data_IF_803557410256
#
_entry.id   IF_803557410256
#
_cell.length_a   1.000
_cell.length_b   1.000
_cell.length_c   1.000
_cell.angle_alpha   90.00
_cell.angle_beta   90.00
_cell.angle_gamma   90.00
#
_symmetry.space_group_name_H-M   'P 1'
#
loop_
_entity.id
_entity.type
_entity.pdbx_description
1 polymer ?
#
# COMPACT_ATOMS: atom_id res chain seq x y z
N UNK A 1 26.27 -41.88 53.11
CA UNK A 1 25.14 -42.24 52.16
C UNK A 1 24.67 -41.11 51.13
N UNK A 2 24.69 -41.70 49.96
CA UNK A 2 24.60 -40.48 48.89
C UNK A 2 23.44 -39.67 48.55
N UNK A 3 22.91 -38.41 48.51
CA UNK A 3 22.17 -37.65 47.55
C UNK A 3 22.62 -36.44 47.38
N UNK A 4 23.10 -36.37 45.61
CA UNK A 4 23.30 -35.58 44.96
C UNK A 4 21.47 -34.89 44.82
N UNK A 5 21.37 -33.59 45.06
CA UNK A 5 20.61 -33.09 44.89
C UNK A 5 21.11 -31.90 43.78
N UNK A 6 20.31 -32.44 42.07
CA UNK A 6 21.07 -31.32 41.05
C UNK A 6 19.77 -30.76 41.14
N UNK A 7 19.82 -29.39 41.38
CA UNK A 7 18.99 -28.10 41.09
C UNK A 7 19.62 -27.19 40.27
N UNK A 8 19.41 -27.57 39.30
CA UNK A 8 18.54 -26.90 38.49
C UNK A 8 19.33 -25.35 37.70
N UNK A 9 20.51 -25.38 36.48
CA UNK A 9 20.91 -24.35 36.01
C UNK A 9 20.25 -23.55 35.04
N UNK A 10 19.29 -24.44 34.33
CA UNK A 10 18.26 -24.33 33.42
C UNK A 10 17.51 -22.51 34.26
N UNK A 11 17.18 -22.50 35.02
CA UNK A 11 16.51 -21.68 36.14
C UNK A 11 17.29 -20.53 36.10
N UNK A 12 18.60 -20.34 36.22
CA UNK A 12 20.11 -18.97 36.25
C UNK A 12 19.78 -18.72 35.40
N UNK A 13 19.79 -19.37 33.72
CA UNK A 13 20.02 -19.32 32.25
C UNK A 13 18.88 -18.60 31.99
N UNK A 14 17.47 -19.13 32.61
CA UNK A 14 16.17 -17.59 32.28
C UNK A 14 16.45 -16.78 31.92
N UNK A 15 16.44 -16.46 33.86
CA UNK A 15 16.15 -15.46 34.54
C UNK A 15 17.93 -14.28 33.34
N UNK A 16 18.95 -14.99 33.77
CA UNK A 16 19.55 -14.00 32.57
C UNK A 16 19.01 -13.65 31.49
N UNK A 17 18.35 -14.47 30.79
CA UNK A 17 18.11 -13.93 29.28
C UNK A 17 16.85 -13.00 29.21
N UNK A 18 16.18 -13.38 30.73
CA UNK A 18 14.74 -12.40 30.77
C UNK A 18 15.00 -10.98 31.15
N UNK A 19 16.43 -10.75 32.06
CA UNK A 19 16.98 -9.33 32.26
C UNK A 19 17.65 -8.75 31.55
N UNK A 20 18.52 -9.73 29.95
CA UNK A 20 18.82 -8.92 28.67
C UNK A 20 18.09 -8.27 27.91
N UNK A 21 16.93 -9.01 27.52
CA UNK A 21 15.57 -8.54 26.78
C UNK A 21 15.18 -7.06 27.56
N UNK A 22 14.63 -7.19 28.69
CA UNK A 22 14.25 -5.72 29.14
C UNK A 22 15.02 -4.72 29.44
N UNK A 23 16.52 -5.01 29.02
CA UNK A 23 17.54 -3.80 29.09
C UNK A 23 17.49 -3.10 27.33
N UNK A 24 17.25 -4.43 26.27
CA UNK A 24 17.01 -4.05 25.12
C UNK A 24 15.77 -3.08 24.65
N UNK A 25 14.99 -3.60 25.32
CA UNK A 25 13.99 -2.93 24.77
C UNK A 25 13.76 -1.29 25.53
N UNK A 26 14.52 -1.20 26.40
CA UNK A 26 14.53 0.39 27.21
C UNK A 26 15.43 1.34 26.24
N UNK A 27 16.58 0.29 25.65
CA UNK A 27 17.23 1.22 24.88
C UNK A 27 17.41 1.72 23.54
N UNK A 28 16.22 1.48 22.81
CA UNK A 28 15.90 1.55 21.38
C UNK A 28 15.05 3.00 21.57
N UNK A 29 15.59 4.32 21.35
CA UNK A 29 14.58 5.12 21.31
C UNK A 29 13.68 4.99 20.06
N UNK A 30 11.84 4.51 19.85
CA UNK A 30 10.80 4.71 19.61
C UNK A 30 10.76 6.21 18.13
N UNK A 31 11.59 6.15 17.39
CA UNK A 31 11.47 6.87 16.63
C UNK A 31 10.15 7.55 16.26
N UNK A 32 9.57 8.73 16.58
CA UNK A 32 8.29 9.23 16.58
C UNK A 32 8.26 9.68 15.35
N UNK A 33 7.23 8.91 14.44
CA UNK A 33 7.42 9.31 12.95
C UNK A 33 5.81 10.08 13.54
N UNK A 34 6.19 11.19 12.88
CA UNK A 34 4.86 12.24 13.23
C UNK A 34 4.02 12.12 11.95
N UNK A 35 3.03 11.33 12.32
CA UNK A 35 1.59 11.19 11.20
C UNK A 35 1.14 12.50 10.54
N UNK A 36 1.92 12.92 9.49
CA UNK A 36 1.18 13.96 8.72
C UNK A 36 -0.31 13.16 8.79
N UNK A 37 -1.57 14.36 9.52
CA UNK A 37 -2.86 14.54 9.13
C UNK A 37 -3.00 14.30 7.58
N UNK A 38 -3.64 13.44 7.19
CA UNK A 38 -4.10 13.75 5.66
C UNK A 38 -4.66 14.49 5.43
N UNK A 39 -4.21 15.38 4.47
CA UNK A 39 -4.27 16.61 3.53
C UNK A 39 -4.90 15.11 2.71
N UNK A 40 -6.37 15.74 2.09
CA UNK A 40 -7.25 15.53 1.19
C UNK A 40 -6.74 14.59 0.05
N UNK A 41 -6.48 13.33 -0.07
CA UNK A 41 -5.63 12.72 -0.70
C UNK A 41 -5.55 13.14 -2.22
N UNK A 42 -4.68 13.73 -2.83
CA UNK A 42 -4.31 15.11 -3.94
C UNK A 42 -4.14 13.81 -5.08
N UNK A 43 -5.75 13.79 -5.92
CA UNK A 43 -5.86 13.06 -7.07
C UNK A 43 -5.05 13.63 -8.09
N UNK A 44 -4.01 12.44 -8.36
CA UNK A 44 -3.22 12.77 -9.93
C UNK A 44 -3.39 11.99 -10.80
N UNK A 45 -3.09 12.11 -12.60
CA UNK A 45 -3.05 11.49 -13.41
C UNK A 45 -1.87 10.08 -13.14
N UNK A 46 -0.97 10.25 -12.91
CA UNK A 46 -0.28 9.40 -12.97
C UNK A 46 -0.71 7.98 -11.76
N UNK A 47 -0.58 8.65 -10.45
CA UNK A 47 -0.81 8.01 -9.52
C UNK A 47 -2.64 7.26 -9.66
N UNK A 48 -3.53 7.79 -9.50
CA UNK A 48 -4.59 7.61 -10.06
C UNK A 48 -5.55 6.91 -10.68
N UNK A 49 -5.38 7.82 -11.72
CA UNK A 49 -6.35 7.73 -13.50
C UNK A 49 -5.24 6.53 -13.76
N UNK A 50 -4.18 6.87 -14.46
CA UNK A 50 -3.42 6.08 -15.71
C UNK A 50 -3.63 4.61 -15.28
N UNK A 51 -3.36 3.88 -13.77
CA UNK A 51 -3.71 2.49 -13.16
C UNK A 51 -5.09 2.25 -14.48
N UNK A 52 -6.15 3.01 -13.91
CA UNK A 52 -7.41 2.65 -14.15
C UNK A 52 -7.43 2.32 -15.69
N UNK A 53 -6.92 3.38 -16.33
CA UNK A 53 -7.23 3.35 -17.77
C UNK A 53 -6.79 2.34 -18.73
N UNK A 54 -4.92 2.16 -17.93
CA UNK A 54 -4.40 0.94 -18.24
C UNK A 54 -5.05 -0.15 -18.35
N UNK A 55 -5.50 -0.77 -17.37
CA UNK A 55 -6.89 -1.90 -16.83
C UNK A 55 -7.52 -2.11 -17.60
N UNK A 56 -8.23 -1.16 -18.71
CA UNK A 56 -9.89 -1.18 -18.56
C UNK A 56 -10.07 -0.47 -19.46
N UNK A 57 -9.32 0.21 -20.05
CA UNK A 57 -9.55 1.13 -21.21
C UNK A 57 -8.71 1.11 -22.60
N UNK A 58 -7.27 0.99 -21.75
CA UNK A 58 -5.90 1.13 -22.93
C UNK A 58 -6.23 -0.28 -23.60
N UNK A 59 -6.94 -1.02 -23.33
CA UNK A 59 -6.65 -2.44 -24.54
C UNK A 59 -7.23 -1.91 -25.37
N UNK A 60 -8.28 -1.12 -25.50
CA UNK A 60 -8.88 -0.20 -27.05
C UNK A 60 -8.40 1.08 -27.43
N UNK A 61 -7.90 1.70 -26.46
CA UNK A 61 -7.64 2.76 -26.54
C UNK A 61 -5.84 3.30 -26.74
N UNK A 62 -5.68 2.51 -27.77
CA UNK A 62 -4.07 2.98 -27.91
C UNK A 62 -3.98 3.64 -29.36
N UNK A 63 -2.99 4.18 -29.87
CA UNK A 63 -2.70 4.27 -31.09
C UNK A 63 -3.19 3.36 -32.05
N UNK A 64 -3.32 3.52 -33.25
CA UNK A 64 -3.56 1.93 -33.86
C UNK A 64 -4.49 1.04 -33.54
N UNK A 65 -4.80 1.19 -32.91
CA UNK A 65 -6.20 0.41 -32.17
C UNK A 65 -7.31 0.82 -32.68
N UNK A 66 -8.09 -0.45 -32.12
CA UNK A 66 -10.07 -0.43 -32.63
C UNK A 66 -10.42 0.90 -32.29
N UNK A 67 -10.13 1.71 -31.03
CA UNK A 67 -11.26 2.30 -30.46
C UNK A 67 -10.20 4.36 -30.97
N UNK A 68 -11.17 4.87 -31.56
CA UNK A 68 -10.90 6.05 -32.25
C UNK A 68 -9.52 7.29 -31.76
N UNK A 69 -9.54 6.73 -30.08
CA UNK A 69 -8.86 7.94 -29.54
C UNK A 69 -7.77 7.36 -28.51
N UNK A 70 -6.53 8.00 -28.67
CA UNK A 70 -5.41 7.57 -27.46
C UNK A 70 -5.45 7.43 -26.33
N UNK A 71 -5.39 7.05 -24.77
CA UNK A 71 -5.71 7.45 -23.45
C UNK A 71 -4.83 7.10 -22.74
N UNK A 72 -3.30 7.00 -23.38
CA UNK A 72 -1.98 6.61 -23.26
C UNK A 72 -1.24 8.03 -22.11
N UNK A 73 -1.85 9.29 -22.48
CA UNK A 73 -0.84 10.39 -22.43
C UNK A 73 -2.30 10.97 -21.30
N UNK A 74 -1.56 11.80 -20.79
CA UNK A 74 -2.72 12.90 -19.77
C UNK A 74 -3.67 14.27 -21.21
N UNK A 75 -2.53 14.49 -21.52
CA UNK A 75 -3.12 15.56 -22.62
C UNK A 75 -3.87 14.35 -23.94
N UNK A 76 -3.48 13.15 -24.23
CA UNK A 76 -4.69 12.31 -24.77
C UNK A 76 -5.96 11.98 -24.34
N UNK A 77 -5.99 12.04 -22.76
CA UNK A 77 -7.42 11.19 -22.09
C UNK A 77 -8.22 12.46 -21.33
N UNK A 78 -7.42 13.71 -21.44
CA UNK A 78 -7.91 14.86 -20.65
C UNK A 78 -9.48 15.86 -21.54
N UNK A 79 -9.33 15.60 -22.70
CA UNK A 79 -10.48 15.74 -23.61
C UNK A 79 -12.00 14.75 -23.08
N UNK A 80 -11.49 14.00 -22.83
CA UNK A 80 -12.65 12.58 -22.93
C UNK A 80 -13.29 12.54 -21.35
N UNK A 81 -12.38 13.56 -20.72
CA UNK A 81 -12.92 13.08 -19.24
C UNK A 81 -14.21 13.00 -18.85
N UNK A 82 -15.43 13.54 -19.29
CA UNK A 82 -16.50 14.03 -18.85
C UNK A 82 -17.27 12.80 -20.02
N UNK A 83 -17.26 12.69 -21.18
CA UNK A 83 -17.29 11.15 -21.98
C UNK A 83 -17.26 9.98 -20.99
N UNK A 84 -16.05 10.06 -20.43
CA UNK A 84 -15.76 8.62 -19.54
C UNK A 84 -16.38 8.56 -18.17
N UNK A 85 -16.31 9.68 -17.96
CA UNK A 85 -17.32 10.14 -16.47
C UNK A 85 -18.94 9.51 -17.05
N UNK A 86 -19.28 10.01 -18.38
CA UNK A 86 -21.15 9.52 -18.50
C UNK A 86 -20.89 7.88 -18.92
N UNK A 87 -19.98 7.61 -19.84
CA UNK A 87 -19.85 6.02 -20.12
C UNK A 87 -19.93 5.18 -18.73
N UNK A 88 -19.30 6.05 -17.79
CA UNK A 88 -18.98 4.55 -17.12
C UNK A 88 -20.02 5.03 -16.07
N UNK A 89 -20.66 5.92 -15.54
CA UNK A 89 -21.75 6.30 -14.81
C UNK A 89 -23.20 5.81 -15.15
N UNK A 90 -23.07 5.62 -16.37
CA UNK A 90 -24.01 4.67 -16.90
C UNK A 90 -24.65 3.06 -16.21
N UNK A 91 -23.31 2.55 -16.38
CA UNK A 91 -23.13 1.07 -16.25
C UNK A 91 -23.80 0.33 -17.41
N UNK A 92 -24.80 -0.55 -16.87
CA UNK A 92 -25.80 -1.45 -18.15
C UNK A 92 -27.00 -0.53 -18.59
N UNK A 93 -27.35 0.61 -18.04
CA UNK A 93 -28.65 1.73 -18.30
C UNK A 93 -28.20 1.93 -19.88
N UNK A 94 -29.84 1.91 -20.94
CA UNK A 94 -29.82 2.24 -21.90
C UNK A 94 -29.28 4.25 -22.01
N UNK A 95 -28.63 4.39 -22.98
CA UNK A 95 -28.41 5.80 -22.95
C UNK A 95 -29.52 6.80 -23.60
#
# INVERSE_FOLDING_TARGET
>A
MKRIRIFNENAVLQRLFFATAAVVVVAFPSSAVGQTSSDAHTVTFTKDVAPILQRSCQRCHRPESVAPMSLLTYEDARPWARAMKHRTGLRNKPE
#
